data_IF_076992372848
#
_entry.id   IF_076992372848
#
_cell.length_a   1.000
_cell.length_b   1.000
_cell.length_c   1.000
_cell.angle_alpha   90.00
_cell.angle_beta   90.00
_cell.angle_gamma   90.00
#
_symmetry.space_group_name_H-M   'P 1'
#
loop_
_entity.id
_entity.type
_entity.pdbx_description
1 polymer ?
#
# COMPACT_ATOMS: atom_id res chain seq x y z
N UNK A 1 -22.73 -1.33 -3.23
CA UNK A 1 -21.41 -0.43 -3.89
C UNK A 1 -20.41 -0.77 -3.51
N UNK A 2 -19.66 -1.70 -4.57
CA UNK A 2 -18.36 -2.64 -4.42
C UNK A 2 -17.49 -0.66 -4.76
N UNK A 3 -16.36 -1.23 -3.51
CA UNK A 3 -15.04 -0.04 -3.79
C UNK A 3 -14.04 -0.51 -4.93
N UNK A 4 -14.11 1.47 -5.64
CA UNK A 4 -13.48 1.50 -6.67
C UNK A 4 -11.72 1.44 -6.82
N UNK A 5 -10.81 1.04 -7.42
CA UNK A 5 -9.64 1.41 -7.50
C UNK A 5 -9.26 2.80 -8.50
N UNK A 6 -10.06 2.38 -9.95
CA UNK A 6 -9.93 3.10 -10.87
C UNK A 6 -11.10 2.95 -11.43
N UNK A 7 -11.15 3.67 -13.04
CA UNK A 7 -12.44 3.49 -13.88
C UNK A 7 -12.31 1.98 -14.61
N UNK A 8 -13.47 1.34 -14.44
CA UNK A 8 -12.85 0.05 -15.27
C UNK A 8 -12.61 -0.70 -14.17
N UNK A 9 -11.81 -0.50 -12.87
CA UNK A 9 -11.42 -1.84 -11.78
C UNK A 9 -12.17 -1.51 -10.35
N UNK A 10 -12.54 -2.80 -9.70
CA UNK A 10 -12.70 -2.58 -8.60
C UNK A 10 -11.40 -2.70 -7.66
N UNK A 11 -11.49 -2.51 -6.45
CA UNK A 11 -10.24 -2.00 -5.43
C UNK A 11 -9.69 -3.57 -5.12
N UNK A 12 -11.07 -4.41 -4.65
CA UNK A 12 -10.39 -5.72 -4.30
C UNK A 12 -9.29 -6.45 -5.81
N UNK A 13 -10.30 -6.80 -6.87
CA UNK A 13 -9.30 -7.14 -7.76
C UNK A 13 -8.23 -6.25 -7.89
N UNK A 14 -7.50 -4.80 -8.27
CA UNK A 14 -6.49 -4.13 -8.08
C UNK A 14 -5.35 -4.80 -6.71
N UNK A 15 -6.31 -4.65 -5.84
CA UNK A 15 -5.28 -5.02 -4.61
C UNK A 15 -4.65 -6.91 -4.43
N UNK A 16 -5.46 -7.97 -5.18
CA UNK A 16 -5.12 -9.05 -5.66
C UNK A 16 -4.45 -9.03 -6.28
N UNK A 17 -4.67 -8.42 -7.80
CA UNK A 17 -3.67 -8.18 -8.67
C UNK A 17 -1.97 -7.74 -8.53
N UNK A 18 -2.22 -7.04 -7.80
CA UNK A 18 -1.08 -6.16 -7.31
C UNK A 18 0.20 -7.57 -6.77
N UNK A 19 -0.90 -8.05 -5.43
CA UNK A 19 -0.25 -9.34 -4.52
C UNK A 19 0.16 -10.43 -5.92
N UNK A 20 -0.42 -10.75 -7.30
CA UNK A 20 0.26 -11.82 -7.98
C UNK A 20 0.80 -11.64 -8.69
N UNK A 21 1.05 -9.99 -8.89
CA UNK A 21 2.44 -9.37 -10.21
C UNK A 21 3.58 -9.44 -9.22
N UNK A 22 3.09 -8.75 -7.76
CA UNK A 22 4.60 -8.80 -7.22
C UNK A 22 5.11 -10.36 -6.80
N UNK A 23 4.47 -11.57 -6.83
CA UNK A 23 4.73 -13.39 -6.37
C UNK A 23 5.41 -13.75 -8.22
N UNK A 24 5.02 -13.13 -8.67
CA UNK A 24 5.35 -13.45 -10.32
C UNK A 24 7.23 -12.74 -10.14
N UNK A 25 6.84 -11.36 -10.01
CA UNK A 25 8.11 -10.93 -9.89
C UNK A 25 9.16 -11.01 -9.19
N UNK A 26 8.99 -11.35 -7.83
CA UNK A 26 9.79 -11.75 -7.00
C UNK A 26 9.99 -12.91 -6.78
N UNK A 27 10.80 -13.83 -6.33
CA UNK A 27 10.59 -15.19 -5.56
C UNK A 27 11.26 -15.21 -4.00
N UNK A 28 11.22 -16.22 -3.57
CA UNK A 28 11.43 -16.62 -1.87
C UNK A 28 13.16 -16.12 -2.16
N UNK A 29 13.81 -16.01 -2.98
CA UNK A 29 15.16 -16.11 -2.58
C UNK A 29 15.13 -14.33 -2.56
N UNK A 30 14.36 -13.55 -3.21
CA UNK A 30 14.43 -11.38 -2.79
C UNK A 30 14.10 -11.84 -1.20
N UNK A 31 12.86 -12.95 -0.68
CA UNK A 31 12.63 -12.41 0.33
C UNK A 31 13.72 -12.87 1.48
N UNK A 32 14.29 -13.84 1.30
CA UNK A 32 15.55 -14.61 1.97
C UNK A 32 16.95 -13.22 2.49
N UNK A 33 16.94 -12.73 1.08
CA UNK A 33 17.92 -11.71 0.81
C UNK A 33 17.39 -10.40 2.15
N UNK A 34 16.19 -9.90 2.16
CA UNK A 34 15.42 -8.82 2.41
C UNK A 34 15.39 -9.28 4.13
N UNK A 35 15.12 -10.75 4.31
CA UNK A 35 15.55 -11.19 5.83
C UNK A 35 16.79 -11.24 6.13
N UNK A 36 17.76 -11.67 5.37
CA UNK A 36 19.17 -11.54 6.38
C UNK A 36 19.54 -10.03 6.40
N UNK A 37 19.17 -8.76 5.52
CA UNK A 37 19.68 -7.94 5.86
C UNK A 37 18.95 -7.76 6.99
N UNK A 38 17.74 -7.16 6.93
CA UNK A 38 17.07 -6.88 8.28
C UNK A 38 17.61 -7.59 9.44
N UNK A 39 17.50 -8.53 9.75
CA UNK A 39 18.13 -9.51 10.96
C UNK A 39 19.68 -8.81 11.16
N UNK A 40 20.45 -8.80 9.90
CA UNK A 40 21.58 -8.11 10.35
C UNK A 40 21.91 -6.68 10.84
N UNK A 41 20.92 -5.88 10.46
CA UNK A 41 20.68 -4.11 10.71
C UNK A 41 20.03 -3.61 12.19
N UNK A 42 19.05 -5.34 12.51
CA UNK A 42 18.33 -5.26 13.71
C UNK A 42 18.81 -5.87 14.67
N UNK A 43 19.82 -6.37 14.57
CA UNK A 43 20.52 -7.10 15.31
C UNK A 43 20.93 -6.65 16.85
N UNK A 44 19.90 -7.10 18.01
CA UNK A 44 20.02 -6.36 19.52
C UNK A 44 18.80 -5.89 19.39
N UNK A 45 17.90 -5.21 18.72
CA UNK A 45 17.05 -4.53 18.59
C UNK A 45 15.32 -4.94 18.20
N UNK A 46 15.82 -6.20 17.04
CA UNK A 46 14.28 -6.33 16.76
C UNK A 46 14.57 -7.99 16.66
N UNK A 47 13.64 -9.02 17.05
CA UNK A 47 13.72 -10.25 16.91
C UNK A 47 13.76 -10.99 15.65
N UNK A 48 14.60 -11.54 15.25
CA UNK A 48 14.45 -12.20 14.08
C UNK A 48 13.77 -12.40 13.08
N UNK A 49 13.54 -12.45 11.98
CA UNK A 49 12.43 -12.95 10.75
C UNK A 49 13.06 -13.44 9.46
N UNK A 50 12.06 -14.34 9.33
CA UNK A 50 12.52 -15.02 7.96
C UNK A 50 12.27 -14.73 7.03
N UNK A 51 12.24 -15.60 5.92
CA UNK A 51 11.66 -14.83 4.36
C UNK A 51 10.53 -15.54 4.34
N UNK A 52 9.34 -15.86 5.10
CA UNK A 52 8.07 -15.94 4.64
C UNK A 52 7.72 -14.62 5.55
N UNK A 53 8.26 -14.72 6.72
CA UNK A 53 7.44 -13.11 7.26
C UNK A 53 7.97 -11.75 6.66
N UNK A 54 9.11 -11.78 5.63
CA UNK A 54 9.56 -10.63 4.76
C UNK A 54 8.23 -10.39 3.38
N UNK A 55 7.91 -12.14 3.25
CA UNK A 55 7.04 -12.00 2.14
C UNK A 55 6.15 -11.58 2.20
N UNK A 56 5.28 -12.10 3.66
CA UNK A 56 3.94 -11.83 4.22
C UNK A 56 3.98 -10.65 4.34
N UNK A 57 4.90 -9.68 4.89
CA UNK A 57 4.90 -8.28 5.35
C UNK A 57 4.40 -7.73 3.89
N UNK A 58 5.24 -7.89 2.98
CA UNK A 58 5.07 -7.19 1.87
C UNK A 58 4.15 -7.48 0.89
N UNK A 59 3.47 -8.85 1.38
CA UNK A 59 1.65 -8.89 0.29
C UNK A 59 0.80 -8.08 0.77
N UNK A 60 0.82 -8.40 2.46
CA UNK A 60 -0.04 -7.75 3.45
C UNK A 60 -0.11 -5.62 2.94
N UNK A 61 1.47 -5.59 2.68
CA UNK A 61 2.07 -3.81 2.48
C UNK A 61 0.75 -3.91 0.91
N UNK A 62 1.32 -4.78 0.20
CA UNK A 62 0.74 -4.97 -1.50
C UNK A 62 -0.42 -4.65 -1.62
N UNK A 63 -1.44 -5.37 -0.83
CA UNK A 63 -2.76 -5.81 -0.78
C UNK A 63 -3.71 -4.67 0.09
N UNK A 64 -2.68 -3.92 0.82
CA UNK A 64 -3.35 -2.94 1.36
C UNK A 64 -3.00 -1.56 1.01
N UNK A 65 -2.11 -1.62 0.37
CA UNK A 65 -1.46 0.13 -0.16
C UNK A 65 -2.45 1.06 -0.86
N UNK A 66 -3.36 0.84 -1.50
CA UNK A 66 -4.71 1.78 -2.17
C UNK A 66 -5.71 1.44 -1.19
N UNK A 67 -5.88 1.39 0.17
CA UNK A 67 -7.24 0.98 1.04
C UNK A 67 -7.52 2.44 1.23
N UNK A 68 -6.67 3.45 1.10
CA UNK A 68 -7.34 4.92 1.16
C UNK A 68 -8.21 4.76 0.11
N UNK A 69 -8.27 5.04 -0.85
CA UNK A 69 -8.96 4.93 -1.83
C UNK A 69 -10.39 3.86 -1.44
N UNK A 70 -10.62 3.55 -0.65
CA UNK A 70 -12.12 3.30 0.23
C UNK A 70 -12.74 4.07 0.57
N UNK A 71 -12.25 5.70 0.71
CA UNK A 71 -12.73 7.09 1.22
C UNK A 71 -13.80 7.60 0.83
N UNK A 72 -15.07 7.40 1.10
CA UNK A 72 -15.79 8.12 0.91
C UNK A 72 -16.18 9.22 -0.46
N UNK A 73 -15.18 10.27 -0.22
CA UNK A 73 -14.93 10.87 -1.26
C UNK A 73 -14.77 11.03 -2.46
N UNK A 74 -13.98 9.54 -2.57
CA UNK A 74 -13.09 8.99 -3.73
C UNK A 74 -14.77 8.17 -4.30
N UNK A 75 -14.68 7.52 -3.23
CA UNK A 75 -15.76 6.36 -3.80
C UNK A 75 -17.08 7.37 -4.72
N UNK A 76 -17.15 8.34 -4.45
CA UNK A 76 -18.40 9.16 -4.61
C UNK A 76 -18.35 9.31 -6.49
N UNK A 77 -16.95 9.29 -6.59
CA UNK A 77 -16.83 9.73 -8.11
C UNK A 77 -17.05 8.42 -9.29
N UNK A 78 -17.52 7.42 -8.75
CA UNK A 78 -17.88 6.02 -9.66
C UNK A 78 -18.88 5.88 -9.50
N UNK A 79 -19.95 5.36 -10.41
CA UNK A 79 -21.02 4.12 -10.37
C UNK A 79 -20.88 3.00 -9.88
N UNK A 80 -21.95 2.22 -9.72
CA UNK A 80 -22.02 0.96 -9.10
C UNK A 80 -21.07 -0.18 -9.75
N UNK A 81 -20.77 0.29 -11.12
CA UNK A 81 -19.91 -0.93 -12.06
C UNK A 81 -18.68 0.12 -12.21
N UNK A 82 -18.20 0.52 -11.19
CA UNK A 82 -16.89 1.25 -11.05
C UNK A 82 -16.67 2.50 -12.56
N UNK A 83 -17.70 2.51 -13.29
CA UNK A 83 -18.07 3.50 -14.46
C UNK A 83 -17.08 5.42 -13.79
N UNK A 84 -16.32 5.68 -14.34
CA UNK A 84 -16.45 7.30 -14.34
C UNK A 84 -15.69 7.96 -15.63
N UNK A 85 -16.31 9.73 -15.52
CA UNK A 85 -15.76 9.97 -16.54
C UNK A 85 -14.54 11.00 -15.91
N UNK A 86 -14.03 11.24 -14.50
CA UNK A 86 -12.92 11.67 -14.37
C UNK A 86 -12.58 11.19 -12.75
N UNK A 87 -11.84 10.11 -12.97
CA UNK A 87 -11.66 9.78 -11.11
C UNK A 87 -10.08 10.32 -10.60
N UNK A 88 -10.02 10.97 -9.64
CA UNK A 88 -8.67 11.14 -8.85
C UNK A 88 -8.73 11.31 -7.98
N UNK A 89 -7.55 10.98 -7.31
CA UNK A 89 -7.41 10.87 -5.68
C UNK A 89 -5.64 11.17 -5.35
N UNK A 90 -5.45 12.61 -5.10
CA UNK A 90 -4.54 12.87 -5.16
C UNK A 90 -3.70 12.96 -3.11
N UNK A 91 -3.01 11.92 -2.91
CA UNK A 91 -2.72 11.92 -1.58
C UNK A 91 -3.38 10.55 -0.72
N UNK A 92 -4.02 9.51 -1.34
CA UNK A 92 -4.56 8.27 -1.27
C UNK A 92 -3.84 7.45 -0.33
N UNK A 93 -2.23 7.75 -0.65
CA UNK A 93 -1.64 7.12 -0.01
C UNK A 93 -0.97 7.39 1.38
N UNK A 94 -1.87 8.83 1.91
CA UNK A 94 -1.45 9.37 3.57
C UNK A 94 -3.00 8.44 3.93
N UNK A 95 -4.15 8.34 3.38
CA UNK A 95 -5.26 7.70 3.69
C UNK A 95 -5.18 6.43 4.36
N UNK A 96 -4.49 5.84 3.01
CA UNK A 96 -3.54 4.26 3.53
C UNK A 96 -2.79 4.30 4.62
N UNK A 97 -1.99 4.78 4.86
CA UNK A 97 -1.00 4.94 5.78
C UNK A 97 -1.62 5.31 7.07
N UNK A 98 -2.69 6.62 7.25
CA UNK A 98 -3.65 6.76 8.46
C UNK A 98 -4.15 5.55 8.91
N UNK A 99 -4.86 4.72 8.04
CA UNK A 99 -5.87 3.36 7.91
C UNK A 99 -4.22 2.27 9.05
N UNK A 100 -3.35 2.21 8.18
CA UNK A 100 -2.17 1.36 8.56
C UNK A 100 -1.82 1.63 10.17
N UNK A 101 -1.43 3.18 10.45
CA UNK A 101 -1.50 3.37 11.38
C UNK A 101 -1.78 3.60 12.81
N UNK A 102 -3.59 3.43 12.71
CA UNK A 102 -4.70 2.79 13.56
C UNK A 102 -4.45 1.77 13.98
N UNK A 103 -4.77 0.78 12.65
CA UNK A 103 -4.80 -0.54 12.77
C UNK A 103 -3.82 -1.44 13.41
N UNK A 104 -4.18 -2.65 14.09
CA UNK A 104 -2.93 -3.43 14.28
C UNK A 104 -2.71 -4.52 13.52
N UNK A 105 -1.51 -4.42 12.95
CA UNK A 105 -0.96 -5.31 11.61
C UNK A 105 -0.46 -6.16 12.14
N UNK A 106 -0.86 -7.62 11.46
CA UNK A 106 -0.30 -8.66 12.27
C UNK A 106 0.65 -9.40 10.69
N UNK A 107 1.86 -9.99 11.25
CA UNK A 107 2.52 -10.49 10.55
C UNK A 107 3.28 -11.88 11.27
N UNK A 108 2.84 -13.27 10.63
CA UNK A 108 2.96 -14.47 10.93
C UNK A 108 2.23 -14.50 12.83
N UNK A 109 1.33 -14.15 12.77
CA UNK A 109 0.39 -13.46 14.08
C UNK A 109 1.04 -12.66 14.96
N UNK A 110 2.30 -12.00 14.56
CA UNK A 110 2.71 -11.07 15.53
C UNK A 110 2.51 -9.86 15.25
N UNK A 111 1.66 -8.89 16.25
CA UNK A 111 1.62 -7.77 15.95
C UNK A 111 3.07 -6.64 15.88
N UNK A 112 2.65 -5.76 14.52
CA UNK A 112 4.22 -4.69 14.01
C UNK A 112 3.86 -3.99 15.40
N UNK A 113 4.79 -3.42 15.64
CA UNK A 113 5.39 -2.43 16.82
C UNK A 113 6.58 -1.56 16.22
N UNK A 114 6.57 -0.60 16.88
CA UNK A 114 8.10 0.14 16.53
C UNK A 114 8.57 0.42 15.27
N UNK A 115 9.72 0.18 15.33
CA UNK A 115 10.12 0.06 14.05
C UNK A 115 9.86 -0.46 12.57
N UNK A 116 9.45 -1.66 12.84
CA UNK A 116 8.52 -2.84 12.07
C UNK A 116 7.11 -1.89 11.47
N UNK A 117 6.66 -1.46 12.27
CA UNK A 117 5.12 -0.56 12.02
C UNK A 117 5.70 0.41 11.12
N UNK A 118 6.67 1.07 11.52
CA UNK A 118 6.97 2.88 10.89
C UNK A 118 7.67 2.02 9.29
N UNK A 119 8.27 0.88 9.16
CA UNK A 119 8.37 -0.12 7.95
C UNK A 119 7.24 0.04 6.78
N UNK A 120 6.00 -0.48 7.82
CA UNK A 120 4.81 -1.22 6.80
C UNK A 120 4.18 0.94 6.64
N UNK A 121 4.02 1.50 7.54
CA UNK A 121 3.39 2.71 7.11
C UNK A 121 4.21 3.74 5.81
N UNK A 122 6.03 3.78 5.84
CA UNK A 122 6.41 4.00 5.04
C UNK A 122 6.86 4.06 3.84
N UNK A 123 6.36 2.21 3.44
CA UNK A 123 6.54 1.80 2.20
C UNK A 123 5.07 1.87 1.23
N UNK A 124 4.30 2.53 2.27
CA UNK A 124 2.78 2.59 1.79
C UNK A 124 2.52 4.15 1.63
N UNK A 125 3.39 5.23 2.17
CA UNK A 125 3.59 6.60 1.67
C UNK A 125 4.32 6.93 0.62
N UNK A 126 5.33 6.07 0.52
CA UNK A 126 6.03 5.57 -0.65
C UNK A 126 5.66 5.48 -2.05
N UNK A 127 5.15 4.40 -2.07
CA UNK A 127 4.56 3.67 -3.33
C UNK A 127 4.61 4.13 -4.76
N UNK A 128 4.22 5.27 -4.73
CA UNK A 128 4.05 6.12 -5.70
C UNK A 128 5.05 6.76 -6.36
N UNK A 129 6.02 6.59 -5.72
CA UNK A 129 7.61 7.27 -5.57
C UNK A 129 7.86 9.27 -6.45
N UNK A 130 7.14 9.80 -5.84
CA UNK A 130 7.70 10.71 -5.62
C UNK A 130 7.47 10.91 -3.68
N UNK A 131 8.95 11.13 -3.46
CA UNK A 131 9.35 11.78 -2.17
C UNK A 131 8.45 12.78 -1.74
N UNK A 132 7.14 12.55 -1.59
CA UNK A 132 6.52 13.84 -1.23
C UNK A 132 6.83 13.98 0.10
N UNK A 133 7.77 14.39 1.07
CA UNK A 133 8.20 14.79 2.35
C UNK A 133 6.80 15.25 2.93
N UNK A 134 6.69 14.38 3.79
CA UNK A 134 5.76 14.67 4.97
C UNK A 134 5.58 16.42 5.02
N UNK A 135 6.65 17.00 5.14
CA UNK A 135 7.33 18.67 5.27
C UNK A 135 6.24 19.44 4.09
N UNK A 136 5.88 18.72 2.99
CA UNK A 136 4.98 19.39 1.67
C UNK A 136 3.56 19.41 2.33
N UNK A 137 3.04 18.59 3.46
CA UNK A 137 1.65 18.59 3.44
C UNK A 137 1.10 19.86 4.09
N UNK A 138 0.23 20.84 3.25
CA UNK A 138 -0.17 21.83 4.21
C UNK A 138 -1.84 22.03 4.49
N UNK A 139 -1.87 23.16 4.68
CA UNK A 139 -3.81 23.06 5.35
C UNK A 139 -4.75 22.15 4.23
N UNK A 140 -4.34 23.35 3.35
CA UNK A 140 -5.33 23.43 2.02
C UNK A 140 -5.16 21.83 1.21
N UNK A 141 -4.04 21.45 1.24
CA UNK A 141 -3.63 19.82 0.55
C UNK A 141 -4.79 18.74 2.03
N UNK A 142 -4.70 19.35 3.24
CA UNK A 142 -4.88 18.10 4.42
C UNK A 142 -6.76 18.60 4.37
N UNK A 143 -6.98 19.79 3.91
CA UNK A 143 -8.73 19.98 3.93
C UNK A 143 -9.35 19.26 3.04
N UNK A 144 -8.26 19.05 1.69
CA UNK A 144 -8.92 17.87 0.45
C UNK A 144 -9.17 16.42 1.07
N UNK A 145 -8.54 15.92 2.05
CA UNK A 145 -8.52 14.44 2.56
C UNK A 145 -9.68 14.53 3.23
N UNK A 146 -10.58 15.44 3.92
CA UNK A 146 -11.48 15.48 5.13
C UNK A 146 -12.74 14.21 4.81
N UNK A 147 -13.58 14.23 3.54
CA UNK A 147 -14.18 13.65 2.70
C UNK A 147 -13.72 12.18 2.71
N UNK A 148 -12.06 12.09 2.36
CA UNK A 148 -11.99 10.69 1.84
C UNK A 148 -11.28 10.00 2.96
N UNK A 149 -11.18 10.62 4.29
CA UNK A 149 -11.08 9.95 5.41
C UNK A 149 -11.65 8.89 6.61
N UNK A 150 -12.75 9.09 5.71
CA UNK A 150 -14.46 8.43 6.15
C UNK A 150 -13.92 6.77 5.00
N UNK A 151 -13.56 5.91 5.74
CA UNK A 151 -13.32 4.84 4.98
C UNK A 151 -14.36 3.55 5.46
N UNK A 152 -15.02 3.54 6.41
CA UNK A 152 -16.23 2.86 7.39
C UNK A 152 -16.99 2.25 6.62
N UNK A 153 -17.76 3.28 5.27
CA UNK A 153 -18.62 2.61 4.49
C UNK A 153 -17.35 1.19 3.58
N UNK A 154 -16.83 1.73 2.85
CA UNK A 154 -15.93 0.95 1.85
C UNK A 154 -15.08 0.28 2.39
N UNK A 155 -14.02 1.16 3.36
CA UNK A 155 -13.04 -0.01 3.81
C UNK A 155 -13.38 -1.67 4.91
N UNK A 156 -14.34 -1.14 5.74
CA UNK A 156 -14.78 -2.75 5.85
C UNK A 156 -15.46 -3.54 5.19
N UNK A 157 -15.85 -3.29 3.99
CA UNK A 157 -16.37 -4.00 2.43
C UNK A 157 -15.17 -4.91 2.04
N UNK A 158 -14.03 -3.88 1.66
CA UNK A 158 -12.86 -4.28 0.93
C UNK A 158 -12.51 -4.94 2.13
N UNK A 159 -11.85 -4.78 3.39
CA UNK A 159 -11.29 -5.91 4.25
C UNK A 159 -11.89 -6.80 4.62
N UNK A 160 -13.53 -7.18 4.22
CA UNK A 160 -13.77 -9.16 4.24
C UNK A 160 -13.60 -9.28 3.24
N UNK A 161 -13.97 -8.90 1.82
CA UNK A 161 -13.10 -9.32 0.54
C UNK A 161 -12.39 -10.04 0.58
N UNK A 162 -11.13 -9.14 0.90
CA UNK A 162 -9.93 -9.68 1.38
C UNK A 162 -9.41 -10.72 2.12
N UNK A 163 -10.22 -10.61 3.77
CA UNK A 163 -10.13 -11.56 4.19
C UNK A 163 -11.02 -13.23 3.77
N UNK A 164 -12.20 -13.03 3.28
CA UNK A 164 -12.40 -13.99 2.01
C UNK A 164 -11.61 -15.09 1.08
N UNK A 165 -10.80 -13.79 0.84
CA UNK A 165 -9.89 -14.48 -0.09
C UNK A 165 -8.71 -15.13 0.61
N UNK A 166 -8.65 -15.02 1.16
CA UNK A 166 -6.89 -15.86 2.54
C UNK A 166 -6.12 -14.82 3.05
N UNK A 167 -6.35 -13.37 3.15
CA UNK A 167 -5.65 -12.77 3.76
C UNK A 167 -5.76 -12.34 4.73
N UNK A 168 -4.76 -12.46 5.72
CA UNK A 168 -4.86 -12.09 7.16
C UNK A 168 -4.93 -10.38 7.56
N UNK A 169 -6.23 -10.27 7.32
CA UNK A 169 -6.67 -8.46 7.61
C UNK A 169 -8.00 -8.22 8.20
N UNK A 170 -8.79 -9.27 7.94
CA UNK A 170 -9.47 -9.54 9.08
C UNK A 170 -10.03 -9.43 10.56
N UNK A 171 -8.91 -8.80 11.11
CA UNK A 171 -8.95 -8.80 12.29
C UNK A 171 -8.52 -6.81 12.59
N UNK A 172 -8.76 -6.47 11.36
CA UNK A 172 -8.77 -5.09 10.95
C UNK A 172 -9.73 -4.19 10.74
N UNK A 173 -9.82 -2.68 11.10
CA UNK A 173 -11.00 -2.23 10.89
C UNK A 173 -10.95 -0.86 10.16
N UNK A 174 -11.72 -0.51 9.28
CA UNK A 174 -11.99 0.95 8.74
C UNK A 174 -12.64 1.56 9.29
N UNK A 175 -12.38 2.80 10.09
CA UNK A 175 -13.00 3.76 10.94
C UNK A 175 -12.78 5.20 9.73
N UNK A 176 -13.43 5.89 10.50
CA UNK A 176 -13.56 6.99 9.61
C UNK A 176 -12.44 8.18 10.77
N UNK A 177 -11.51 8.57 10.35
CA UNK A 177 -10.30 9.01 10.59
C UNK A 177 -10.54 10.45 10.19
N UNK A 178 -9.67 11.65 10.84
CA UNK A 178 -9.61 13.16 11.48
C UNK A 178 -8.41 13.75 10.27
N UNK A 179 -7.97 14.76 10.16
CA UNK A 179 -6.71 15.50 10.13
C UNK A 179 -6.10 15.24 11.47
N UNK A 180 -6.61 15.30 12.83
CA UNK A 180 -5.74 15.09 14.31
C UNK A 180 -4.52 13.87 13.56
N UNK A 181 -5.90 12.74 13.02
CA UNK A 181 -5.01 11.20 13.20
C UNK A 181 -3.97 11.61 12.09
N UNK A 182 -4.09 11.94 11.11
CA UNK A 182 -2.75 12.57 10.28
C UNK A 182 -1.60 13.13 10.18
N UNK A 183 -1.92 13.78 11.43
CA UNK A 183 -0.92 14.82 11.97
C UNK A 183 -0.53 13.83 13.42
N UNK A 184 -1.23 13.02 13.72
CA UNK A 184 -0.90 12.41 15.28
C UNK A 184 0.47 11.51 14.31
N UNK A 185 0.24 10.77 13.43
CA UNK A 185 0.94 10.04 12.36
C UNK A 185 2.01 10.27 12.17
N UNK A 186 1.96 11.66 11.51
CA UNK A 186 3.39 12.52 11.12
C UNK A 186 4.31 12.61 12.07
N UNK A 187 3.91 12.70 12.97
CA UNK A 187 4.83 13.18 14.30
C UNK A 187 5.37 12.01 14.72
N UNK A 188 4.47 11.14 15.19
CA UNK A 188 4.94 9.88 14.88
C UNK A 188 6.20 9.37 13.95
N UNK A 189 5.30 9.17 12.58
CA UNK A 189 6.87 9.39 11.95
C UNK A 189 8.35 9.69 11.90
N UNK A 190 7.90 10.95 12.48
CA UNK A 190 9.04 11.93 12.61
C UNK A 190 10.29 11.34 13.95
N UNK A 191 9.69 11.13 15.09
CA UNK A 191 10.17 10.37 15.89
C UNK A 191 11.24 9.20 15.80
N UNK A 192 11.01 8.22 14.29
CA UNK A 192 11.62 7.12 14.57
C UNK A 192 12.16 7.63 12.79
N UNK A 193 12.02 8.41 12.00
CA UNK A 193 12.64 8.83 11.27
C UNK A 193 14.21 9.02 10.91
N UNK A 194 14.85 9.35 12.69
CA UNK A 194 16.28 9.48 12.55
C UNK A 194 16.60 8.63 12.84
N UNK A 195 16.27 7.38 13.11
CA UNK A 195 16.93 5.68 13.14
C UNK A 195 16.94 5.52 11.44
N UNK A 196 18.26 4.99 11.57
CA UNK A 196 19.23 4.53 10.75
C UNK A 196 18.74 3.59 10.05
N UNK A 197 17.83 2.56 10.91
CA UNK A 197 17.41 1.27 10.78
C UNK A 197 15.87 1.57 9.90
N UNK A 198 15.48 2.80 10.34
CA UNK A 198 14.01 3.32 9.28
C UNK A 198 14.10 2.61 8.20
N UNK A 199 15.16 3.25 7.60
CA UNK A 199 15.48 2.90 5.71
C UNK A 199 14.91 1.66 5.40
N UNK A 200 14.99 0.93 6.04
CA UNK A 200 14.57 -0.41 5.69
C UNK A 200 13.44 -0.65 5.14
N UNK A 201 12.73 0.40 5.13
CA UNK A 201 10.92 0.21 4.32
C UNK A 201 11.45 -0.07 2.88
N UNK A 202 12.73 0.68 2.25
CA UNK A 202 12.90 0.19 0.75
C UNK A 202 12.51 -1.07 0.44
N UNK A 203 13.41 -2.00 1.34
CA UNK A 203 13.14 -3.22 0.91
C UNK A 203 11.84 -3.85 0.67
N UNK A 204 11.00 -3.48 1.12
CA UNK A 204 9.31 -4.17 0.98
C UNK A 204 8.85 -3.24 0.14
N UNK A 205 9.10 -1.89 -0.39
CA UNK A 205 9.05 -0.99 -1.25
C UNK A 205 8.94 -1.26 -3.07
N UNK A 206 10.05 -1.90 -3.09
CA UNK A 206 10.55 -2.37 -4.60
C UNK A 206 9.39 -3.41 -5.22
N UNK A 207 8.87 -4.74 -4.29
CA UNK A 207 7.93 -5.25 -4.78
C UNK A 207 6.70 -4.76 -4.79
N UNK A 208 6.25 -3.89 -3.87
CA UNK A 208 4.94 -3.42 -3.49
C UNK A 208 4.72 -2.76 -5.45
N UNK A 209 5.60 -1.69 -5.21
CA UNK A 209 5.52 -0.49 -6.48
C UNK A 209 5.63 -1.92 -7.96
N UNK A 210 6.30 -2.75 -7.79
CA UNK A 210 6.34 -3.70 -9.06
C UNK A 210 4.90 -4.15 -9.39
N UNK A 211 4.86 -4.76 -8.44
CA UNK A 211 3.01 -5.20 -8.15
C UNK A 211 1.80 -4.44 -8.83
N UNK A 212 1.93 -3.04 -8.37
CA UNK A 212 1.07 -2.19 -8.21
C UNK A 212 0.77 -1.74 -10.01
N UNK A 213 2.33 -1.35 -10.21
CA UNK A 213 2.54 -0.92 -11.53
C UNK A 213 2.15 -1.36 -12.61
N UNK A 214 2.46 -3.08 -12.51
CA UNK A 214 2.04 -4.20 -13.62
C UNK A 214 0.37 -4.34 -13.38
N UNK A 215 -0.15 -4.22 -12.71
CA UNK A 215 -1.44 -4.22 -12.66
C UNK A 215 -2.74 -3.35 -13.06
N UNK A 216 -2.10 -1.93 -12.62
CA UNK A 216 -2.86 -1.20 -13.23
C UNK A 216 -2.39 -0.82 -14.51
N UNK A 217 -1.04 -0.84 -14.80
CA UNK A 217 -1.10 -1.13 -16.52
C UNK A 217 -1.89 -2.45 -17.13
N UNK A 218 -1.89 -3.57 -16.62
CA UNK A 218 -2.74 -4.14 -17.63
C UNK A 218 -4.07 -3.78 -17.77
N UNK A 219 -4.44 -3.30 -16.32
CA UNK A 219 -6.14 -3.19 -16.42
C UNK A 219 -6.73 -1.48 -17.03
N UNK A 220 -5.36 -0.96 -17.73
CA UNK A 220 -5.58 0.73 -18.21
C UNK A 220 -5.01 0.21 -19.57
N UNK A 221 -4.69 -1.01 -19.98
CA UNK A 221 -4.11 -0.66 -21.75
C UNK A 221 -4.50 0.13 -22.12
N UNK A 222 -6.10 0.38 -22.20
CA UNK A 222 -6.66 1.00 -23.18
C UNK A 222 -6.44 2.52 -23.14
N UNK A 223 -6.23 3.38 -21.73
CA UNK A 223 -5.91 4.89 -21.55
C UNK A 223 -4.76 5.28 -21.25
N UNK A 224 -3.64 4.34 -21.08
CA UNK A 224 -2.23 5.23 -20.98
C UNK A 224 -1.47 5.86 -22.34
N UNK A 225 -1.94 7.21 -21.94
CA UNK A 225 -1.49 8.50 -22.78
C UNK A 225 0.52 8.42 -22.88
N UNK A 226 0.88 7.70 -21.58
CA UNK A 226 1.81 8.05 -22.05
C UNK A 226 3.04 7.33 -22.91
N UNK A 227 3.92 7.35 -23.47
CA UNK A 227 4.75 6.52 -24.20
C UNK A 227 5.88 5.82 -23.39
N UNK A 228 6.46 6.73 -22.40
CA UNK A 228 7.39 6.30 -21.67
C UNK A 228 7.22 4.86 -20.16
N UNK A 229 5.87 5.72 -19.81
CA UNK A 229 5.50 4.21 -18.77
C UNK A 229 4.98 3.20 -19.57
N UNK A 230 4.50 3.26 -20.67
CA UNK A 230 4.42 2.23 -21.37
C UNK A 230 5.27 1.09 -21.81
N UNK A 231 6.88 1.74 -22.65
CA UNK A 231 7.53 1.24 -22.52
C UNK A 231 8.20 0.90 -21.57
N UNK A 232 8.41 1.22 -20.35
CA UNK A 232 9.25 0.65 -19.18
C UNK A 232 8.50 -0.45 -18.41
N UNK A 233 6.74 -0.57 -18.38
CA UNK A 233 5.85 -1.35 -18.32
C UNK A 233 6.17 -2.47 -18.73
N UNK A 234 6.10 -2.64 -20.48
CA UNK A 234 6.40 -3.41 -21.28
C UNK A 234 7.68 -4.16 -20.95
N UNK A 235 8.65 -3.55 -20.93
CA UNK A 235 10.09 -4.50 -20.69
C UNK A 235 9.83 -5.04 -19.05
N UNK A 236 9.50 -4.09 -17.84
CA UNK A 236 9.10 -4.84 -16.96
C UNK A 236 8.37 -6.21 -17.22
N UNK A 237 7.23 -6.22 -18.36
CA UNK A 237 6.31 -7.53 -18.09
C UNK A 237 7.15 -8.61 -19.07
N UNK A 238 7.82 -8.37 -20.13
CA UNK A 238 9.26 -9.13 -20.48
C UNK A 238 10.09 -9.50 -19.66
N UNK A 239 10.71 -8.92 -19.05
CA UNK A 239 11.87 -9.49 -17.83
C UNK A 239 10.91 -10.24 -16.60
N UNK A 240 9.57 -10.29 -16.61
CA UNK A 240 8.69 -11.06 -15.10
C UNK A 240 7.99 -12.26 -15.82
N UNK A 241 7.46 -12.03 -17.06
CA UNK A 241 6.84 -13.14 -18.02
C UNK A 241 8.31 -14.03 -18.84
N UNK A 242 9.28 -13.68 -18.80
CA UNK A 242 10.23 -14.61 -19.82
C UNK A 242 11.12 -15.08 -18.76
N UNK A 243 10.99 -15.21 -17.20
CA UNK A 243 11.52 -16.12 -16.24
C UNK A 243 10.77 -16.76 -15.38
N UNK A 244 9.24 -16.57 -15.79
CA UNK A 244 8.41 -17.28 -15.17
C UNK A 244 8.10 -18.62 -15.54
#
# INVERSE_FOLDING_TARGET
MRPCAFAGQGLVEHSIGSVNWMDRAFDLSYFSVVANRVNRLTQGIEAPVDKWWTHELTAILTVLHDVGKAGEGFQSQFDDGCGSQRSSFKLHEIVSAVFLYRNQVKVAGEELRGIRKFWAVMTVINHLNAMRGLHTLNDAQLATLRDKLKLSKYGNTLLQELSNRGFDVGHMRAGDYTIADVQDMVQWLRGLSTRSEGKLYVLFLAPLMIGDNLDSSVARERDETSVLKRRFVRRLMEVVVNDS
#
